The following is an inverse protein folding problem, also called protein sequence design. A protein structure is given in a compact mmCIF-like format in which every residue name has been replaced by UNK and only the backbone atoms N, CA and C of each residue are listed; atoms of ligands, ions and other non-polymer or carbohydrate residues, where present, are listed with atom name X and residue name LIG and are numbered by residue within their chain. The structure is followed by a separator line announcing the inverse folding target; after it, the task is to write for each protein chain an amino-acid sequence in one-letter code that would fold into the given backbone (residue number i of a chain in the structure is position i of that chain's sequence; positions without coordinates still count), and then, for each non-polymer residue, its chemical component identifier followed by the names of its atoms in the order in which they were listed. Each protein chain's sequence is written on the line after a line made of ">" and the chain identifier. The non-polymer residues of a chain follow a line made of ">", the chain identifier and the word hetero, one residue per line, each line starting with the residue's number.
data_IF_573093477762
#
_entry.id   IF_573093477762
#
_cell.length_a   1.000
_cell.length_b   1.000
_cell.length_c   1.000
_cell.angle_alpha   90.00
_cell.angle_beta   90.00
_cell.angle_gamma   90.00
#
_symmetry.space_group_name_H-M   'P 1'
#
loop_
_entity.id
_entity.type
_entity.pdbx_description
1 polymer ?
#
# COMPACT_ATOMS: atom_id res chain seq x y z
N UNK A 1 21.91 -57.62 -37.54
CA UNK A 1 20.72 -57.94 -37.92
C UNK A 1 20.18 -57.83 -36.25
N UNK A 2 19.49 -56.63 -35.69
CA UNK A 2 19.24 -56.20 -34.13
C UNK A 2 18.73 -54.67 -34.18
N UNK A 3 17.60 -54.45 -34.57
CA UNK A 3 16.81 -52.98 -34.79
C UNK A 3 16.38 -52.86 -33.38
N UNK A 4 16.88 -51.61 -32.80
CA UNK A 4 16.55 -51.12 -31.28
C UNK A 4 15.85 -49.70 -31.67
N UNK A 5 14.62 -50.21 -31.74
CA UNK A 5 13.73 -48.78 -31.76
C UNK A 5 13.53 -48.74 -29.70
N UNK A 6 14.33 -47.24 -29.72
CA UNK A 6 14.32 -46.24 -28.32
C UNK A 6 13.07 -45.45 -28.96
N UNK A 7 11.89 -45.49 -28.43
CA UNK A 7 11.12 -44.32 -28.11
C UNK A 7 11.28 -43.46 -27.18
N UNK A 8 11.75 -42.43 -27.26
CA UNK A 8 12.20 -41.13 -25.83
C UNK A 8 10.99 -40.60 -25.94
N UNK A 9 10.16 -41.01 -24.52
CA UNK A 9 9.11 -39.93 -24.44
C UNK A 9 9.67 -39.30 -23.26
N UNK A 10 9.33 -38.02 -24.15
CA UNK A 10 9.44 -36.68 -23.84
C UNK A 10 8.94 -36.05 -22.61
N UNK A 11 9.12 -36.25 -21.68
CA UNK A 11 7.96 -35.80 -20.64
C UNK A 11 8.24 -33.63 -20.49
N UNK A 12 7.50 -33.36 -21.54
CA UNK A 12 7.12 -32.06 -21.36
C UNK A 12 6.63 -31.44 -19.95
N UNK A 13 7.68 -31.24 -19.22
CA UNK A 13 7.30 -30.25 -18.27
C UNK A 13 6.56 -29.12 -18.58
N UNK A 14 5.10 -29.22 -18.43
CA UNK A 14 4.09 -27.79 -17.96
C UNK A 14 4.65 -27.16 -17.16
N UNK A 15 6.04 -26.49 -16.80
CA UNK A 15 5.97 -25.22 -16.08
C UNK A 15 5.44 -23.68 -17.27
N UNK A 16 4.18 -24.03 -17.60
CA UNK A 16 3.59 -22.70 -17.28
C UNK A 16 4.10 -21.55 -16.41
N UNK A 17 4.83 -21.18 -16.77
CA UNK A 17 5.50 -19.74 -15.78
C UNK A 17 4.52 -19.02 -15.98
N UNK A 18 4.71 -18.80 -14.35
CA UNK A 18 3.99 -17.76 -14.20
C UNK A 18 4.68 -16.34 -14.14
N UNK A 19 3.65 -15.51 -15.11
CA UNK A 19 3.83 -14.90 -15.77
C UNK A 19 4.58 -13.23 -14.65
N UNK A 20 6.04 -13.02 -15.61
CA UNK A 20 6.76 -12.16 -14.79
C UNK A 20 6.30 -10.91 -14.52
N UNK A 21 6.10 -10.36 -13.25
CA UNK A 21 5.39 -9.14 -13.19
C UNK A 21 6.12 -7.84 -13.81
N UNK A 22 5.69 -6.89 -14.17
CA UNK A 22 5.93 -5.83 -14.57
C UNK A 22 6.95 -5.26 -13.39
N UNK A 23 8.00 -3.93 -13.77
CA UNK A 23 8.49 -3.35 -12.63
C UNK A 23 7.76 -1.84 -12.74
N UNK A 24 7.04 -1.82 -11.46
CA UNK A 24 6.33 -0.64 -11.06
C UNK A 24 7.17 0.58 -10.67
N UNK A 25 7.27 1.57 -11.00
CA UNK A 25 7.89 2.87 -10.22
C UNK A 25 6.39 4.18 -10.48
N UNK A 26 6.87 4.67 -9.53
CA UNK A 26 6.16 5.66 -9.32
C UNK A 26 7.12 7.49 -9.69
N UNK A 27 6.64 8.24 -10.16
CA UNK A 27 7.03 9.97 -10.41
C UNK A 27 7.09 10.29 -9.02
N UNK A 28 7.66 11.21 -8.79
CA UNK A 28 7.84 12.22 -7.97
C UNK A 28 7.72 13.68 -8.32
N UNK A 29 6.79 14.45 -8.56
CA UNK A 29 7.11 15.39 -8.54
C UNK A 29 7.77 16.88 -7.68
N UNK A 30 8.01 16.37 -6.54
CA UNK A 30 8.86 16.84 -5.46
C UNK A 30 9.89 17.48 -6.30
N UNK A 31 10.06 16.83 -7.09
CA UNK A 31 11.91 16.82 -7.41
C UNK A 31 11.73 17.30 -9.28
N UNK A 32 10.63 17.74 -9.42
CA UNK A 32 10.10 19.00 -10.71
C UNK A 32 9.86 17.55 -12.01
N UNK A 33 9.49 16.19 -11.96
CA UNK A 33 9.55 15.10 -12.50
C UNK A 33 7.64 15.29 -12.81
N UNK A 34 7.66 15.18 -14.09
CA UNK A 34 6.15 14.85 -14.57
C UNK A 34 6.45 13.02 -15.25
N UNK A 35 5.10 12.67 -15.15
CA UNK A 35 4.87 11.08 -15.45
C UNK A 35 5.54 11.16 -17.27
N UNK A 36 5.11 11.99 -17.85
CA UNK A 36 5.49 12.01 -19.62
C UNK A 36 6.63 12.50 -19.66
N UNK A 37 7.52 13.61 -19.15
CA UNK A 37 8.94 13.57 -19.22
C UNK A 37 10.13 12.66 -19.13
N UNK A 38 9.50 11.89 -17.50
CA UNK A 38 9.96 10.46 -16.67
C UNK A 38 9.76 9.34 -18.06
N UNK A 39 8.35 9.21 -18.44
CA UNK A 39 8.51 8.13 -19.34
C UNK A 39 8.89 7.99 -20.45
N UNK A 40 9.53 9.02 -21.59
CA UNK A 40 10.07 9.72 -22.44
C UNK A 40 12.08 9.01 -22.27
N UNK A 41 12.08 9.99 -21.36
CA UNK A 41 13.67 9.67 -20.55
C UNK A 41 14.13 8.29 -20.56
N UNK A 42 13.20 7.38 -19.94
CA UNK A 42 13.01 5.83 -19.62
C UNK A 42 13.07 5.47 -20.79
N UNK A 43 12.14 5.31 -21.70
CA UNK A 43 11.91 5.02 -23.65
C UNK A 43 13.60 5.40 -24.18
N UNK A 44 14.12 6.09 -24.18
CA UNK A 44 14.73 6.80 -24.62
C UNK A 44 16.61 6.05 -24.16
N UNK A 45 16.46 5.83 -23.10
CA UNK A 45 17.68 6.00 -22.01
C UNK A 45 17.70 4.25 -21.85
N UNK A 46 16.47 3.33 -21.67
CA UNK A 46 16.46 1.72 -21.52
C UNK A 46 16.06 0.94 -22.58
N UNK A 47 15.92 1.81 -23.75
CA UNK A 47 15.09 1.08 -24.79
C UNK A 47 14.05 0.38 -24.66
N UNK A 48 13.28 0.36 -23.81
CA UNK A 48 11.99 -0.30 -23.52
C UNK A 48 10.63 0.46 -23.31
N UNK A 49 9.50 -0.50 -23.65
CA UNK A 49 8.21 0.41 -23.62
C UNK A 49 8.19 0.48 -21.87
N UNK A 50 7.67 2.29 -22.16
CA UNK A 50 6.93 2.77 -20.35
C UNK A 50 5.54 3.22 -20.77
N UNK A 51 4.93 2.43 -19.78
CA UNK A 51 3.16 3.06 -19.96
C UNK A 51 2.75 3.56 -18.56
N UNK A 52 2.33 5.09 -18.47
CA UNK A 52 1.31 5.43 -17.73
C UNK A 52 0.21 4.75 -17.19
N UNK A 53 -0.39 4.33 -15.52
CA UNK A 53 -1.42 3.63 -15.37
C UNK A 53 -2.72 4.24 -15.38
N UNK A 54 -3.73 3.78 -16.41
CA UNK A 54 -4.76 4.78 -16.85
C UNK A 54 -5.33 5.69 -15.16
N UNK A 55 -5.25 4.52 -14.25
CA UNK A 55 -6.05 5.34 -12.75
C UNK A 55 -5.18 6.16 -12.15
N UNK A 56 -4.14 5.53 -11.84
CA UNK A 56 -2.68 6.23 -11.30
C UNK A 56 -1.68 7.19 -11.94
N UNK A 57 -2.20 8.08 -12.73
CA UNK A 57 -1.25 8.34 -13.80
C UNK A 57 0.55 8.74 -13.50
N UNK A 58 0.70 8.61 -12.21
CA UNK A 58 2.23 9.17 -11.28
C UNK A 58 2.73 7.40 -11.52
N UNK A 59 1.75 6.53 -11.84
CA UNK A 59 2.66 5.45 -12.02
C UNK A 59 2.77 4.31 -13.12
N UNK A 60 4.17 4.53 -13.74
CA UNK A 60 4.68 3.65 -14.77
C UNK A 60 5.36 2.39 -14.47
N UNK A 61 4.37 1.71 -15.72
CA UNK A 61 4.96 0.20 -16.10
C UNK A 61 6.29 0.21 -17.16
N UNK A 62 6.65 -0.88 -16.43
CA UNK A 62 7.98 -1.29 -17.65
C UNK A 62 8.18 -2.88 -17.21
N UNK A 63 8.39 -2.82 -18.56
CA UNK A 63 8.97 -4.36 -18.79
C UNK A 63 9.31 -5.42 -17.68
N UNK A 64 8.63 -6.51 -17.10
CA UNK A 64 9.34 -7.51 -16.30
C UNK A 64 10.92 -7.87 -16.12
N UNK A 65 11.84 -7.58 -15.52
CA UNK A 65 13.14 -8.04 -14.91
C UNK A 65 13.93 -6.26 -15.20
N UNK A 66 13.00 -5.20 -15.86
CA UNK A 66 13.71 -3.94 -16.28
C UNK A 66 14.25 -3.70 -14.65
N UNK A 67 16.26 -3.17 -14.98
CA UNK A 67 16.72 -2.57 -13.43
C UNK A 67 16.53 -1.19 -13.84
N UNK A 68 16.15 -0.60 -13.02
CA UNK A 68 16.30 0.88 -12.79
C UNK A 68 16.69 1.11 -11.19
N UNK A 69 17.51 0.27 -10.27
CA UNK A 69 17.58 0.84 -8.93
C UNK A 69 18.95 1.70 -8.80
N UNK A 70 20.04 1.70 -10.18
CA UNK A 70 21.27 2.32 -10.44
C UNK A 70 20.87 3.53 -11.39
N UNK A 71 19.56 4.12 -11.42
CA UNK A 71 19.01 4.97 -12.47
C UNK A 71 19.30 5.80 -11.88
N UNK A 72 19.51 7.40 -12.39
CA UNK A 72 19.84 8.32 -12.22
C UNK A 72 18.69 8.91 -11.52
N UNK A 73 17.45 9.08 -11.85
CA UNK A 73 16.13 9.43 -11.82
C UNK A 73 15.46 8.95 -10.19
N UNK A 74 16.19 7.62 -10.01
CA UNK A 74 15.81 6.71 -9.14
C UNK A 74 16.62 7.48 -7.65
N UNK A 75 17.96 7.42 -7.78
CA UNK A 75 18.93 8.00 -7.26
C UNK A 75 18.64 9.11 -6.68
N UNK A 76 18.25 10.06 -7.69
CA UNK A 76 17.75 11.69 -7.20
C UNK A 76 16.24 11.56 -6.66
N UNK A 77 15.28 10.68 -6.61
CA UNK A 77 14.33 10.33 -5.94
C UNK A 77 13.28 11.43 -6.90
N UNK A 78 13.65 11.75 -8.09
CA UNK A 78 12.62 11.94 -9.16
C UNK A 78 11.15 10.71 -9.70
N UNK A 79 12.44 9.23 -9.23
CA UNK A 79 11.49 8.12 -9.94
C UNK A 79 11.42 7.30 -8.43
N UNK A 80 10.06 6.66 -7.93
CA UNK A 80 10.76 5.84 -6.88
C UNK A 80 10.00 4.75 -7.00
N UNK A 81 10.74 2.93 -6.38
CA UNK A 81 10.63 2.08 -6.70
C UNK A 81 9.47 1.80 -5.95
N UNK A 82 8.40 1.45 -6.32
CA UNK A 82 6.64 1.75 -5.51
C UNK A 82 6.05 0.72 -6.28
N UNK A 83 5.66 -0.36 -6.25
CA UNK A 83 4.12 -1.49 -6.84
C UNK A 83 3.02 -0.15 -6.90
N UNK A 84 2.48 -0.94 -7.82
CA UNK A 84 1.09 -0.30 -8.26
C UNK A 84 -0.32 -0.27 -6.77
N UNK A 85 -0.03 -1.72 -6.56
CA UNK A 85 -0.73 -1.54 -4.78
C UNK A 85 -0.36 -0.93 -3.76
N UNK A 86 0.68 -0.37 -3.62
CA UNK A 86 1.45 0.30 -2.89
C UNK A 86 1.05 2.12 -2.68
N UNK A 87 0.74 2.35 -3.97
CA UNK A 87 0.32 3.53 -4.71
C UNK A 87 -1.12 4.14 -4.29
N UNK A 88 -1.78 2.86 -4.16
CA UNK A 88 -3.64 2.98 -4.46
C UNK A 88 -3.59 3.84 -3.02
N UNK A 89 -3.43 3.79 -1.62
CA UNK A 89 -3.77 4.52 -0.74
C UNK A 89 -3.98 5.89 -0.50
N UNK A 90 -2.83 6.60 -1.12
CA UNK A 90 -2.29 7.47 -1.70
C UNK A 90 -3.64 7.82 -2.47
N UNK A 91 -3.51 7.29 -3.71
CA UNK A 91 -4.40 8.12 -4.95
C UNK A 91 -5.84 7.69 -4.35
N UNK A 92 -6.48 6.67 -3.18
CA UNK A 92 -7.53 6.95 -3.06
C UNK A 92 -7.52 7.99 -1.75
N UNK A 93 -6.59 7.79 -1.04
CA UNK A 93 -7.26 9.04 -0.57
C UNK A 93 -7.03 10.48 -1.01
N UNK A 94 -6.51 10.74 -1.83
CA UNK A 94 -6.44 11.83 -2.79
C UNK A 94 -5.97 13.78 -2.16
N UNK A 95 -5.11 13.50 -1.38
CA UNK A 95 -5.07 14.67 -0.36
C UNK A 95 -4.80 15.73 -1.39
N UNK A 96 -5.17 16.84 -0.89
CA UNK A 96 -5.12 18.38 -1.49
C UNK A 96 -4.01 19.11 -1.33
N UNK A 97 -3.69 19.90 -2.64
CA UNK A 97 -2.18 20.52 -2.16
C UNK A 97 -3.02 21.67 -0.86
N UNK A 98 -1.66 21.34 0.28
CA UNK A 98 -1.90 22.34 1.49
C UNK A 98 -2.42 21.88 2.36
N UNK A 99 -2.92 20.25 2.38
CA UNK A 99 -3.07 19.47 3.46
C UNK A 99 -2.35 19.28 4.40
N UNK A 100 -2.83 19.23 5.42
CA UNK A 100 -1.92 18.24 6.29
C UNK A 100 -2.48 16.90 6.66
N UNK A 101 -1.83 15.98 6.24
CA UNK A 101 -1.93 14.05 6.22
C UNK A 101 -0.85 13.69 7.35
N UNK A 102 -1.97 13.07 8.26
CA UNK A 102 -1.04 11.85 8.94
C UNK A 102 -0.81 10.57 8.50
N UNK A 103 0.40 9.96 8.50
CA UNK A 103 0.94 8.85 7.99
C UNK A 103 0.81 8.12 9.53
N UNK A 104 -0.21 6.72 9.50
CA UNK A 104 0.25 6.47 11.00
C UNK A 104 0.95 5.52 11.31
N UNK A 105 1.63 4.41 10.12
CA UNK A 105 2.00 3.78 10.20
C UNK A 105 3.46 4.02 8.80
N UNK A 106 4.60 4.76 9.09
CA UNK A 106 5.12 5.44 8.07
C UNK A 106 5.84 4.63 7.58
N UNK A 107 6.74 3.66 8.17
CA UNK A 107 8.14 3.55 7.70
C UNK A 107 7.80 2.30 6.28
N UNK A 108 9.00 1.83 5.56
CA UNK A 108 9.83 2.69 5.69
C UNK A 108 9.83 4.47 4.23
N UNK A 109 8.49 4.67 4.22
CA UNK A 109 7.95 5.93 3.68
C UNK A 109 7.62 5.99 2.19
N UNK A 110 7.37 5.06 1.37
CA UNK A 110 7.33 4.94 0.24
C UNK A 110 5.38 5.68 0.18
N UNK A 111 4.70 5.16 1.13
CA UNK A 111 3.62 5.89 1.12
C UNK A 111 3.43 7.28 1.37
N UNK A 112 4.26 7.82 3.02
CA UNK A 112 4.91 8.98 3.31
C UNK A 112 5.18 9.94 2.03
N UNK A 113 5.70 9.61 1.45
CA UNK A 113 6.70 10.40 0.07
C UNK A 113 5.86 10.55 -1.37
N UNK A 114 4.22 9.21 -0.73
CA UNK A 114 3.29 9.61 -1.95
C UNK A 114 2.25 10.48 -1.44
N UNK A 115 1.78 10.52 -0.63
CA UNK A 115 1.08 11.87 0.26
C UNK A 115 1.76 13.05 -0.01
N UNK A 116 3.30 13.25 0.50
CA UNK A 116 3.85 14.62 0.87
C UNK A 116 3.75 15.21 -1.04
N UNK A 117 3.86 14.14 -1.97
CA UNK A 117 4.22 14.82 -3.17
C UNK A 117 2.59 14.78 -3.93
N UNK A 118 1.66 14.84 -2.76
CA UNK A 118 0.33 14.74 -3.51
C UNK A 118 -0.07 16.25 -2.79
N UNK A 119 0.14 16.49 -1.23
CA UNK A 119 -0.17 18.06 -0.71
C UNK A 119 1.10 19.23 -1.38
N UNK A 120 1.66 18.85 -1.62
CA UNK A 120 3.07 19.61 -2.38
C UNK A 120 3.95 20.25 -1.30
N UNK A 121 4.28 22.27 -1.64
CA UNK A 121 5.33 22.52 -0.53
C UNK A 121 4.75 23.09 0.09
N UNK A 122 3.04 23.52 0.26
CA UNK A 122 2.28 23.81 0.87
C UNK A 122 1.43 23.26 2.05
N UNK A 123 1.21 21.98 1.85
CA UNK A 123 1.16 20.87 2.81
C UNK A 123 1.76 20.23 3.75
N UNK A 124 1.75 19.32 4.40
CA UNK A 124 2.37 18.85 5.80
C UNK A 124 1.46 17.60 5.39
N UNK A 125 3.10 16.36 6.60
CA UNK A 125 2.60 14.89 6.32
C UNK A 125 3.51 14.77 7.68
N UNK A 126 2.45 14.41 8.77
CA UNK A 126 3.16 13.54 10.18
C UNK A 126 2.87 12.47 10.20
N UNK A 127 4.37 11.83 10.09
CA UNK A 127 4.23 10.56 10.10
C UNK A 127 4.49 9.58 11.08
N UNK A 128 4.57 8.46 11.84
CA UNK A 128 4.36 7.84 12.87
C UNK A 128 4.85 6.88 12.34
N UNK A 129 6.22 6.00 12.89
CA UNK A 129 6.41 5.17 13.65
C UNK A 129 6.63 4.84 14.53
N UNK A 130 6.62 3.45 14.91
CA UNK A 130 6.95 2.58 16.48
C UNK A 130 8.62 2.36 16.52
N UNK A 131 9.15 1.89 15.33
CA UNK A 131 10.27 0.95 15.24
C UNK A 131 11.11 2.39 14.95
N UNK A 132 12.07 2.61 15.73
CA UNK A 132 13.45 3.61 15.59
C UNK A 132 14.46 3.18 14.49
N UNK A 133 14.68 1.55 14.49
CA UNK A 133 15.05 1.61 13.44
C UNK A 133 14.88 1.57 11.84
N UNK A 134 13.34 1.70 11.91
CA UNK A 134 12.32 1.82 10.48
C UNK A 134 12.52 3.23 10.38
N UNK A 135 12.65 4.58 11.50
CA UNK A 135 12.48 5.52 11.15
C UNK A 135 13.72 5.78 10.47
N UNK A 136 14.95 5.30 10.33
CA UNK A 136 16.06 5.93 9.59
C UNK A 136 15.73 5.68 7.74
N UNK A 137 15.24 5.07 7.12
CA UNK A 137 15.29 4.57 6.51
C UNK A 137 14.05 5.37 5.95
N UNK A 138 13.08 5.59 6.79
CA UNK A 138 12.00 6.81 5.93
C UNK A 138 12.82 7.80 6.01
N UNK A 139 13.18 8.44 6.61
CA UNK A 139 13.97 9.84 6.78
C UNK A 139 14.34 10.13 5.85
N UNK A 140 15.47 8.87 5.09
CA UNK A 140 16.30 8.68 4.20
C UNK A 140 15.70 8.53 3.01
N UNK A 141 14.57 8.25 3.02
CA UNK A 141 13.51 8.22 1.66
C UNK A 141 12.83 9.42 1.84
N UNK A 142 12.85 10.14 2.83
CA UNK A 142 11.87 11.26 2.79
C UNK A 142 13.13 12.26 2.27
N UNK A 143 14.09 12.36 2.25
CA UNK A 143 15.35 13.30 2.12
C UNK A 143 15.84 12.98 0.49
N UNK A 144 15.54 11.70 0.38
CA UNK A 144 15.60 11.66 -0.85
C UNK A 144 14.84 11.78 -1.88
N UNK A 145 13.46 11.96 -1.77
CA UNK A 145 12.05 12.48 -2.26
C UNK A 145 11.88 14.09 -2.25
N UNK A 146 12.85 14.83 -1.45
CA UNK A 146 12.38 16.19 -1.89
C UNK A 146 11.58 16.39 -0.83
N UNK A 147 10.86 15.24 0.13
CA UNK A 147 10.34 15.90 1.62
C UNK A 147 10.33 16.48 2.76
N UNK A 148 12.21 16.20 3.18
CA UNK A 148 12.21 16.80 4.32
C UNK A 148 13.26 17.95 3.93
N UNK A 149 13.51 18.56 4.80
CA UNK A 149 12.52 19.08 6.06
C UNK A 149 11.57 20.10 5.42
N UNK A 150 10.26 20.31 6.26
CA UNK A 150 9.23 21.21 6.03
C UNK A 150 7.86 20.79 5.59
N UNK A 151 8.05 19.67 4.59
CA UNK A 151 6.90 18.88 4.07
C UNK A 151 6.67 17.35 5.07
N UNK A 152 7.21 16.99 5.29
CA UNK A 152 7.24 15.51 6.41
C UNK A 152 8.02 15.82 7.55
N UNK A 153 7.44 15.82 8.82
CA UNK A 153 7.63 15.55 10.10
C UNK A 153 7.70 14.12 10.94
N UNK A 154 9.08 13.68 10.86
CA UNK A 154 8.76 11.84 11.20
C UNK A 154 9.01 12.22 12.74
N UNK A 155 7.93 11.49 13.63
CA UNK A 155 7.15 11.06 14.72
C UNK A 155 7.85 9.52 15.07
N UNK A 156 8.93 9.30 16.02
CA UNK A 156 8.78 8.13 16.86
C UNK A 156 8.22 7.95 18.01
N UNK A 157 6.98 7.58 17.76
CA UNK A 157 5.67 7.47 18.34
C UNK A 157 5.13 6.24 18.02
N UNK A 158 4.23 5.33 19.25
CA UNK A 158 2.85 4.63 19.05
C UNK A 158 1.68 6.12 18.77
N UNK A 159 1.19 5.49 17.30
CA UNK A 159 0.23 5.93 16.49
C UNK A 159 -0.90 6.13 17.42
N UNK A 160 -0.80 5.31 18.42
CA UNK A 160 -2.60 4.76 19.20
C UNK A 160 -2.07 6.06 20.66
N UNK A 161 -1.04 6.25 20.95
CA UNK A 161 -1.05 7.22 22.15
C UNK A 161 -0.69 8.33 21.53
N UNK A 162 -1.20 9.18 20.88
CA UNK A 162 -1.31 10.02 20.18
C UNK A 162 -2.80 10.63 20.26
N UNK A 163 -2.66 12.45 20.72
CA UNK A 163 -3.28 12.65 21.21
C UNK A 163 -3.78 13.52 19.99
N UNK A 164 -4.99 13.50 19.15
CA UNK A 164 -5.11 14.37 17.51
C UNK A 164 -5.86 15.91 18.26
N UNK A 165 -6.51 16.19 19.70
CA UNK A 165 -7.55 17.32 20.29
C UNK A 165 -6.17 18.11 21.11
N UNK A 166 -5.22 17.41 20.88
CA UNK A 166 -4.25 18.38 21.98
C UNK A 166 -2.92 18.43 20.87
N UNK A 167 -2.72 18.20 20.16
CA UNK A 167 -1.95 18.29 19.42
C UNK A 167 -1.88 19.39 18.13
N UNK A 168 -1.52 20.40 18.36
CA UNK A 168 -2.30 21.40 17.09
C UNK A 168 -1.73 21.19 15.27
N UNK A 169 -0.72 20.19 15.18
CA UNK A 169 -0.70 19.91 14.06
C UNK A 169 -1.72 18.14 13.55
N UNK A 170 -1.73 17.63 14.44
CA UNK A 170 -3.25 16.16 14.35
C UNK A 170 -4.01 17.22 14.29
N UNK A 171 -4.41 17.93 15.15
CA UNK A 171 -5.57 18.63 14.81
C UNK A 171 -6.31 19.33 13.82
N UNK A 172 -5.48 19.73 13.07
CA UNK A 172 -5.59 20.37 11.72
C UNK A 172 -5.99 19.39 10.75
N UNK A 173 -4.79 18.20 10.84
CA UNK A 173 -5.29 16.85 9.79
C UNK A 173 -6.09 16.53 9.18
N UNK A 174 -6.26 16.84 7.83
CA UNK A 174 -7.80 16.62 7.26
C UNK A 174 -7.38 15.37 6.33
N UNK A 175 -6.76 14.74 6.48
CA UNK A 175 -6.83 13.06 5.96
C UNK A 175 -5.61 12.09 7.10
N UNK A 176 -6.35 11.21 6.92
CA UNK A 176 -5.39 9.84 7.89
C UNK A 176 -4.76 8.63 6.68
N UNK A 177 -3.88 8.61 6.13
CA UNK A 177 -3.39 7.04 6.11
C UNK A 177 -3.28 6.48 6.98
N UNK A 178 -3.67 4.74 6.72
CA UNK A 178 -3.38 3.98 8.32
C UNK A 178 -3.58 3.04 7.26
N UNK A 179 -1.79 2.73 7.07
CA UNK A 179 -1.39 0.84 6.10
C UNK A 179 -0.42 0.01 7.42
N UNK A 180 -1.21 -0.37 8.47
CA UNK A 180 -0.44 -0.73 9.52
C UNK A 180 0.20 -2.02 9.10
N UNK A 181 0.71 -2.28 10.06
CA UNK A 181 1.28 -3.88 10.18
C UNK A 181 0.27 -5.33 9.93
N UNK A 182 0.54 -6.04 8.77
CA UNK A 182 -0.67 -7.27 8.73
C UNK A 182 0.33 -8.54 8.55
N UNK A 183 -0.07 -9.60 8.14
CA UNK A 183 0.06 -10.59 7.92
C UNK A 183 0.94 -10.51 6.38
N UNK A 184 0.98 -9.85 5.39
CA UNK A 184 1.91 -9.34 4.24
C UNK A 184 1.57 -11.13 3.53
N UNK A 185 0.39 -11.38 3.80
CA UNK A 185 -0.22 -12.62 2.84
C UNK A 185 -0.71 -12.38 1.46
N UNK A 186 -0.30 -11.18 0.99
CA UNK A 186 -0.79 -10.72 -0.62
C UNK A 186 0.54 -10.04 -1.07
N UNK A 187 1.91 -10.53 -0.45
CA UNK A 187 3.16 -9.95 -0.96
C UNK A 187 3.93 -11.14 -1.80
N UNK A 188 4.35 -10.64 -2.94
CA UNK A 188 4.99 -11.98 -3.30
C UNK A 188 5.77 -12.85 -2.86
N UNK A 189 6.58 -12.26 -2.21
CA UNK A 189 7.45 -12.89 -1.38
C UNK A 189 6.88 -14.41 -0.31
N UNK A 190 5.71 -13.81 0.82
CA UNK A 190 5.09 -15.16 0.94
C UNK A 190 4.46 -16.07 0.22
N UNK A 191 3.58 -15.29 -1.18
CA UNK A 191 3.47 -16.37 -2.10
C UNK A 191 3.82 -17.37 -2.48
N UNK A 192 5.18 -17.00 -2.96
CA UNK A 192 6.33 -17.70 -3.43
C UNK A 192 6.81 -18.89 -2.63
N UNK A 193 6.29 -18.18 -1.20
CA UNK A 193 7.30 -19.15 -0.02
C UNK A 193 6.10 -20.10 0.08
N UNK A 194 5.08 -20.31 -0.02
CA UNK A 194 3.75 -20.95 0.47
C UNK A 194 3.91 -21.69 -0.76
N UNK A 195 3.76 -21.50 -1.75
CA UNK A 195 4.16 -22.04 -3.07
C UNK A 195 5.11 -23.54 -2.68
N UNK A 196 6.40 -22.77 -2.29
CA UNK A 196 7.47 -23.98 -2.10
C UNK A 196 7.52 -24.61 -1.03
N UNK A 197 6.11 -24.44 0.21
CA UNK A 197 6.22 -25.11 1.04
C UNK A 197 4.95 -26.24 0.88
N UNK A 198 4.61 -26.28 -0.02
CA UNK A 198 3.58 -27.39 -0.72
C UNK A 198 4.66 -28.66 -1.36
N UNK A 199 5.56 -29.01 -1.10
CA UNK A 199 6.35 -30.26 -1.25
C UNK A 199 6.41 -30.96 0.08
N UNK A 200 5.79 -31.01 0.69
CA UNK A 200 5.71 -31.20 2.54
C UNK A 200 5.83 -32.68 3.44
N UNK A 201 6.67 -33.33 3.46
CA UNK A 201 7.15 -34.29 4.17
C UNK A 201 7.11 -34.12 5.67
N UNK A 202 6.27 -33.12 6.74
CA UNK A 202 6.51 -32.73 7.50
C UNK A 202 5.08 -33.57 8.09
N UNK A 203 5.23 -33.95 9.45
CA UNK A 203 3.59 -34.63 10.26
C UNK A 203 2.52 -33.95 10.56
N UNK A 204 1.65 -34.35 10.25
CA UNK A 204 0.11 -33.25 9.85
C UNK A 204 -0.07 -32.60 11.31
N UNK A 205 0.35 -33.06 12.19
CA UNK A 205 0.13 -32.03 13.84
C UNK A 205 1.23 -30.86 13.96
N UNK A 206 2.30 -31.23 12.93
CA UNK A 206 3.30 -29.96 12.97
C UNK A 206 2.50 -28.72 12.00
N UNK A 207 2.00 -29.27 10.83
CA UNK A 207 1.13 -28.55 9.97
C UNK A 207 0.12 -27.42 10.41
N UNK A 208 -1.14 -28.51 11.60
CA UNK A 208 -1.77 -28.03 12.27
C UNK A 208 -1.42 -26.78 13.01
N UNK A 209 -0.01 -27.13 13.86
CA UNK A 209 0.09 -25.86 14.87
C UNK A 209 0.68 -25.14 14.07
N UNK A 210 1.00 -25.10 13.04
CA UNK A 210 1.84 -23.74 12.28
C UNK A 210 0.75 -22.82 11.87
N UNK A 211 -0.40 -23.51 10.70
CA UNK A 211 -1.77 -23.17 11.03
C UNK A 211 -2.59 -22.31 12.04
N UNK A 212 -2.46 -23.25 13.05
CA UNK A 212 -3.48 -22.19 14.21
C UNK A 212 -2.49 -21.20 14.98
N UNK A 213 -1.35 -21.21 14.77
CA UNK A 213 -0.19 -20.45 15.25
C UNK A 213 -0.43 -18.75 14.35
N UNK A 214 -0.46 -19.11 12.92
CA UNK A 214 -0.93 -18.32 11.70
C UNK A 214 -2.20 -17.54 11.93
N UNK A 215 -3.33 -18.13 12.07
CA UNK A 215 -4.66 -17.61 12.43
C UNK A 215 -4.66 -17.11 13.62
N UNK A 216 -4.17 -17.71 14.86
CA UNK A 216 -3.74 -16.89 16.17
C UNK A 216 -3.02 -15.49 15.66
N UNK A 217 -2.24 -15.27 14.90
CA UNK A 217 -1.47 -14.28 14.57
C UNK A 217 -2.57 -12.86 13.90
N UNK A 218 -2.72 -13.47 12.63
CA UNK A 218 -3.97 -12.95 11.82
C UNK A 218 -4.82 -11.92 12.36
N UNK A 219 -5.33 -12.48 13.90
CA UNK A 219 -6.09 -12.49 14.76
C UNK A 219 -5.81 -11.67 15.67
N UNK A 220 -4.54 -11.36 16.45
CA UNK A 220 -3.70 -10.35 16.84
C UNK A 220 -4.28 -9.15 15.96
N UNK A 221 -3.16 -9.25 15.04
CA UNK A 221 -3.21 -8.24 13.58
C UNK A 221 -4.66 -7.56 13.72
N UNK A 222 -5.75 -8.24 13.58
CA UNK A 222 -6.67 -7.47 13.16
C UNK A 222 -6.78 -6.65 14.32
N UNK A 223 -7.23 -7.52 15.74
CA UNK A 223 -7.64 -6.48 16.64
C UNK A 223 -6.46 -4.88 16.91
N UNK A 224 -5.78 -5.14 16.30
CA UNK A 224 -4.95 -3.90 15.88
C UNK A 224 -5.03 -3.36 15.29
N UNK A 225 -5.20 -3.26 14.30
CA UNK A 225 -5.90 -2.75 12.63
C UNK A 225 -7.15 -2.05 13.33
N UNK A 226 -8.09 -2.65 14.06
CA UNK A 226 -9.27 -2.39 14.05
C UNK A 226 -9.60 -1.23 15.36
N UNK A 227 -8.61 -1.03 16.20
CA UNK A 227 -7.80 -0.24 17.28
C UNK A 227 -7.30 1.44 16.67
N UNK A 228 -6.36 0.54 15.66
CA UNK A 228 -5.78 2.02 14.95
C UNK A 228 -6.86 2.59 13.97
N UNK A 229 -7.93 1.94 13.67
CA UNK A 229 -8.75 2.55 12.65
C UNK A 229 -9.68 3.18 13.21
N UNK A 230 -10.25 2.74 14.40
CA UNK A 230 -10.80 3.59 15.37
C UNK A 230 -10.67 5.08 15.96
N UNK A 231 -8.95 4.98 16.04
CA UNK A 231 -7.95 6.18 16.17
C UNK A 231 -8.01 6.73 15.20
N UNK A 232 -8.09 6.60 13.89
CA UNK A 232 -7.82 7.33 13.04
C UNK A 232 -9.20 8.35 12.70
N UNK A 233 -10.44 7.31 12.88
CA UNK A 233 -11.68 8.18 13.22
C UNK A 233 -11.78 9.15 13.99
N UNK A 234 -10.82 9.01 14.94
CA UNK A 234 -11.36 10.20 15.74
C UNK A 234 -10.53 11.55 15.53
N UNK A 235 -9.62 11.75 14.82
CA UNK A 235 -9.44 13.14 14.46
C UNK A 235 -10.18 13.54 14.35
N UNK A 236 -10.35 15.49 14.57
CA UNK A 236 -11.27 16.00 14.70
C UNK A 236 -11.39 16.73 13.37
N UNK A 237 -10.78 17.10 12.43
CA UNK A 237 -10.45 17.96 11.37
C UNK A 237 -10.38 16.98 10.39
N UNK A 238 -9.84 15.68 10.38
CA UNK A 238 -10.27 14.92 9.28
C UNK A 238 -11.58 14.99 8.33
N UNK A 239 -11.30 14.56 7.44
CA UNK A 239 -12.25 14.52 6.24
C UNK A 239 -12.29 13.00 5.16
N UNK A 240 -11.25 12.83 5.16
CA UNK A 240 -10.74 11.19 4.50
C UNK A 240 -9.72 10.73 5.27
N UNK A 241 -10.02 9.53 5.55
CA UNK A 241 -9.45 8.08 6.47
C UNK A 241 -9.36 7.26 5.28
N UNK A 242 -8.11 6.73 4.60
CA UNK A 242 -7.93 5.24 3.91
C UNK A 242 -7.41 4.55 5.08
N UNK A 243 -7.94 3.18 5.03
CA UNK A 243 -6.81 2.40 5.81
C UNK A 243 -6.64 1.53 4.27
N UNK A 244 -5.77 0.33 4.81
CA UNK A 244 -5.36 -0.46 3.68
C UNK A 244 -4.45 -1.80 4.56
N UNK A 245 -3.90 -2.88 3.58
CA UNK A 245 -3.26 -3.88 3.95
C UNK A 245 -2.45 -4.65 2.80
N UNK A 246 -1.52 -5.27 2.84
CA UNK A 246 -0.88 -5.79 2.06
C UNK A 246 -1.64 -7.69 2.66
N UNK A 247 -2.32 -7.57 3.01
CA UNK A 247 -2.89 -9.00 3.23
C UNK A 247 -4.33 -9.47 2.13
N UNK A 248 -4.14 -10.62 2.00
CA UNK A 248 -5.82 -11.09 0.96
C UNK A 248 -6.61 -11.89 2.53
N UNK A 249 -6.63 -12.27 3.62
CA UNK A 249 -7.32 -11.98 5.08
C UNK A 249 -8.40 -11.04 4.74
N UNK A 250 -9.84 -11.41 4.84
CA UNK A 250 -10.98 -10.66 4.86
C UNK A 250 -10.73 -11.06 6.62
N UNK A 251 -10.22 -11.30 7.56
CA UNK A 251 -10.23 -10.87 8.63
C UNK A 251 -9.18 -9.48 8.94
N UNK A 252 -8.42 -9.31 8.09
CA UNK A 252 -7.37 -8.24 8.12
C UNK A 252 -8.10 -7.06 7.40
N UNK A 253 -9.48 -7.41 6.50
CA UNK A 253 -9.69 -6.62 5.63
C UNK A 253 -11.20 -5.96 5.79
N UNK A 254 -11.82 -6.88 5.11
CA UNK A 254 -13.41 -6.22 5.36
C UNK A 254 -13.78 -6.23 6.58
N UNK A 255 -13.67 -7.61 7.29
CA UNK A 255 -14.02 -7.79 8.91
C UNK A 255 -13.75 -7.00 9.61
N UNK A 256 -12.48 -5.73 9.51
CA UNK A 256 -12.16 -4.62 10.27
C UNK A 256 -12.94 -3.63 10.08
N UNK A 257 -13.10 -3.29 8.68
CA UNK A 257 -13.76 -2.59 7.87
C UNK A 257 -15.07 -2.48 8.71
N UNK A 258 -15.89 -4.25 8.96
CA UNK A 258 -17.33 -4.01 9.08
C UNK A 258 -17.04 -4.03 10.96
N UNK A 259 -16.26 -4.12 11.62
CA UNK A 259 -16.23 -4.33 13.52
C UNK A 259 -16.28 -2.41 13.72
N UNK A 260 -15.85 -1.58 12.55
CA UNK A 260 -15.53 -0.17 12.94
C UNK A 260 -16.45 0.35 12.33
N UNK A 261 -17.60 0.33 11.21
CA UNK A 261 -18.84 0.97 10.48
C UNK A 261 -19.47 1.58 12.02
N UNK A 262 -20.78 1.08 13.10
CA UNK A 262 -21.30 1.71 14.00
C UNK A 262 -20.39 2.75 14.88
N UNK A 263 -19.55 2.36 14.70
CA UNK A 263 -18.12 3.74 15.74
C UNK A 263 -18.20 4.82 14.73
N UNK A 264 -17.75 4.41 13.51
CA UNK A 264 -17.40 5.19 12.22
C UNK A 264 -18.91 6.44 12.30
N UNK A 265 -19.85 5.89 11.89
CA UNK A 265 -21.19 6.59 11.87
C UNK A 265 -21.60 7.00 12.57
N UNK A 266 -21.09 6.76 14.30
CA UNK A 266 -21.63 7.66 15.07
C UNK A 266 -20.49 8.91 15.49
N UNK A 267 -19.64 9.22 14.71
CA UNK A 267 -18.26 10.31 14.40
C UNK A 267 -18.80 10.69 13.19
N UNK A 268 -20.04 10.63 12.29
CA UNK A 268 -20.34 11.52 11.42
C UNK A 268 -19.34 10.39 9.84
N UNK A 269 -18.94 9.62 10.44
CA UNK A 269 -18.39 9.15 8.87
C UNK A 269 -18.83 8.10 8.39
N UNK A 270 -18.80 8.28 6.89
CA UNK A 270 -19.66 7.04 6.33
C UNK A 270 -18.16 5.78 5.30
N UNK A 271 -18.32 5.33 4.30
CA UNK A 271 -17.65 4.30 3.84
C UNK A 271 -17.72 5.15 2.59
N UNK A 272 -16.81 5.46 1.53
CA UNK A 272 -17.12 6.20 0.38
C UNK A 272 -16.55 4.90 -0.63
N UNK A 273 -16.66 5.06 -1.89
CA UNK A 273 -16.42 4.37 -2.87
C UNK A 273 -14.86 4.44 -3.16
N UNK A 274 -13.89 3.57 -2.71
CA UNK A 274 -12.73 3.74 -3.19
C UNK A 274 -12.15 3.31 -4.57
N UNK A 275 -11.54 4.43 -5.35
CA UNK A 275 -11.27 4.45 -6.70
C UNK A 275 -12.43 3.94 -7.44
N UNK A 276 -13.47 4.19 -7.80
CA UNK A 276 -14.88 3.48 -9.10
C UNK A 276 -14.43 3.12 -9.95
N UNK A 277 -13.56 3.37 -10.54
CA UNK A 277 -13.15 3.30 -12.00
C UNK A 277 -11.97 1.11 -11.53
N UNK A 278 -11.89 1.19 -10.68
CA UNK A 278 -11.09 0.00 -9.96
C UNK A 278 -12.00 -1.34 -10.42
N UNK A 279 -11.55 -2.32 -10.81
CA UNK A 279 -12.14 -3.67 -11.71
C UNK A 279 -12.92 -4.34 -10.18
N UNK A 280 -11.94 -4.55 -9.71
CA UNK A 280 -11.73 -5.71 -8.58
C UNK A 280 -12.45 -4.70 -7.09
N UNK A 281 -13.67 -4.99 -6.64
CA UNK A 281 -14.44 -4.55 -5.20
C UNK A 281 -13.60 -5.51 -4.60
N UNK A 282 -14.21 -5.01 -3.01
CA UNK A 282 -14.03 -5.91 -1.86
C UNK A 282 -14.85 -7.05 -2.01
N UNK A 283 -14.95 -7.95 -0.92
CA UNK A 283 -16.19 -9.23 -0.33
C UNK A 283 -17.46 -8.42 -0.03
N UNK A 284 -18.29 -8.76 -0.64
CA UNK A 284 -19.89 -8.79 0.13
C UNK A 284 -20.04 -9.59 1.70
N UNK A 285 -18.99 -9.46 2.55
CA UNK A 285 -19.17 -10.09 3.92
C UNK A 285 -19.81 -8.86 4.74
N UNK A 286 -20.09 -7.92 4.16
CA UNK A 286 -20.82 -6.73 5.26
C UNK A 286 -21.45 -5.67 3.75
N UNK A 287 -22.60 -5.06 4.18
CA UNK A 287 -23.42 -4.39 3.76
C UNK A 287 -22.80 -2.96 3.21
N UNK A 288 -22.12 -2.49 1.98
CA UNK A 288 -21.46 -1.82 1.40
C UNK A 288 -19.88 -2.25 1.46
N UNK A 289 -19.78 -4.04 1.21
CA UNK A 289 -18.09 -4.08 0.98
C UNK A 289 -17.57 -4.16 0.18
N UNK A 290 -18.34 -3.67 -1.42
CA UNK A 290 -18.19 -3.68 -2.24
C UNK A 290 -18.02 -2.10 -2.79
N UNK A 291 -18.00 -1.03 -1.67
CA UNK A 291 -17.30 0.24 -2.04
C UNK A 291 -15.75 -0.28 -1.53
N UNK A 292 -15.15 -0.81 -0.98
CA UNK A 292 -14.08 -1.14 -0.65
C UNK A 292 -13.02 -1.83 -2.09
N UNK A 293 -12.08 -1.45 -2.07
CA UNK A 293 -11.25 -2.04 -3.53
C UNK A 293 -10.35 -3.33 -2.79
N UNK A 294 -10.17 -4.34 -3.63
CA UNK A 294 -9.38 -5.34 -3.82
C UNK A 294 -8.63 -5.41 -4.88
N UNK A 295 -7.21 -5.61 -4.61
CA UNK A 295 -5.90 -6.16 -5.90
C UNK A 295 -5.65 -7.68 -5.81
N UNK A 296 -6.05 -8.18 -6.97
CA UNK A 296 -5.60 -9.32 -7.22
C UNK A 296 -4.00 -9.51 -7.73
N UNK A 297 -3.13 -10.92 -7.07
CA UNK A 297 -1.80 -10.22 -7.54
C UNK A 297 -1.58 -10.63 -9.18
N UNK A 298 -2.13 -11.80 -9.46
CA UNK A 298 -2.39 -11.92 -10.80
C UNK A 298 -2.70 -10.86 -11.83
N UNK A 299 -4.24 -10.82 -11.28
CA UNK A 299 -4.98 -10.11 -12.55
C UNK A 299 -4.69 -8.63 -12.54
N UNK A 300 -4.00 -8.42 -11.69
CA UNK A 300 -3.73 -6.67 -11.74
C UNK A 300 -2.21 -6.59 -11.94
N UNK A 301 -1.62 -7.87 -11.59
CA UNK A 301 -0.16 -7.60 -11.96
C UNK A 301 0.86 -7.13 -11.05
N UNK A 302 0.52 -6.82 -9.88
CA UNK A 302 1.66 -6.39 -9.04
C UNK A 302 1.35 -7.24 -7.22
N UNK A 303 1.32 -6.82 -6.51
CA UNK A 303 1.08 -7.06 -4.97
C UNK A 303 -0.47 -7.41 -4.68
N UNK A 304 -0.88 -8.78 -4.01
CA UNK A 304 -2.51 -8.70 -3.60
C UNK A 304 -2.73 -7.31 -2.20
N UNK A 305 -3.76 -6.55 -2.32
CA UNK A 305 -3.98 -5.47 -1.73
C UNK A 305 -5.40 -5.14 -1.21
N UNK A 306 -5.46 -4.39 -0.42
CA UNK A 306 -7.08 -4.25 0.10
C UNK A 306 -7.26 -2.57 0.85
N UNK A 307 -7.88 -2.07 0.07
CA UNK A 307 -8.11 -0.50 0.41
C UNK A 307 -9.92 -0.01 0.38
N UNK A 308 -9.93 0.48 2.07
CA UNK A 308 -11.20 1.30 2.64
C UNK A 308 -11.01 2.63 2.34
N UNK A 309 -11.73 3.51 1.99
CA UNK A 309 -11.98 5.27 2.08
C UNK A 309 -13.26 5.49 3.36
N UNK A 310 -12.82 6.20 4.21
CA UNK A 310 -13.64 6.22 5.16
C UNK A 310 -13.83 8.05 4.30
N UNK A 311 -15.11 8.46 4.82
CA UNK A 311 -15.59 10.50 4.24
C UNK A 311 -16.17 10.58 5.31
N UNK A 312 -16.15 11.63 5.41
CA UNK A 312 -17.34 12.80 6.22
C UNK A 312 -17.15 13.82 5.82
N UNK A 313 -18.09 15.29 5.98
CA UNK A 313 -18.29 16.29 5.44
C UNK A 313 -17.24 16.81 6.14
N UNK A 314 -16.27 17.82 5.88
CA UNK A 314 -16.04 18.65 6.51
C UNK A 314 -15.94 19.73 7.56
N UNK A 315 -16.56 19.48 8.78
CA UNK A 315 -17.01 20.87 9.05
C UNK A 315 -16.38 22.23 8.65
N UNK A 316 -17.55 22.74 8.74
CA UNK A 316 -16.91 24.22 8.10
C UNK A 316 -16.05 24.77 9.04
N UNK A 317 -14.92 25.59 8.36
CA UNK A 317 -14.14 25.94 9.59
C UNK A 317 -14.65 27.02 10.22
N UNK A 318 -14.93 27.17 11.38
CA UNK A 318 -15.71 28.20 12.06
C UNK A 318 -14.23 29.09 12.15
N UNK A 319 -14.33 30.19 11.45
CA UNK A 319 -13.13 31.48 11.59
C UNK A 319 -13.35 32.09 12.86
#
# INVERSE_FOLDING_TARGET
>A
SGSGSGSGSGSGSDDEGAAALPRWVRVNPLRGATSKAVAERLREELGVPVRAHPLVPEVLELPPGTDVHRHPLVRGGALVQQGLASCLPAAVLAPEPGWTVVDACAAPGNKTTHAAARVGASGAVVAFDASAERLELLRENCQRCGAAPGIVEVRHADFLKCDPAADPKLRRARAVLLDPSCSGSGTRRQISGDRMVFSDSRPAAAAAAQRDAAADRVEALARFQEAALRHALSFPSAERVVYSTCSVHARENELVVAAVLAHAERLGWRLGEALPSWPRRGKSVFEGGERTLRVDAAADRTDGFFVALFVREGRAQVS
#
